data_IF_349356590308
#
_entry.id   IF_349356590308
#
_cell.length_a   1.000
_cell.length_b   1.000
_cell.length_c   1.000
_cell.angle_alpha   90.00
_cell.angle_beta   90.00
_cell.angle_gamma   90.00
#
_symmetry.space_group_name_H-M   'P 1'
#
loop_
_entity.id
_entity.type
_entity.pdbx_description
1 polymer ?
#
# COMPACT_ATOMS: atom_id res chain seq x y z
N UNK A 1 -0.04 -2.40 12.55
CA UNK A 1 0.58 -2.69 11.28
C UNK A 1 2.00 -2.14 11.83
N UNK A 2 3.22 -2.52 11.38
CA UNK A 2 4.81 -1.60 11.64
C UNK A 2 5.66 -1.99 10.27
N UNK A 3 6.01 -0.44 9.83
CA UNK A 3 6.49 -0.50 8.78
C UNK A 3 8.28 -0.93 9.41
N UNK A 4 8.80 -1.34 8.22
CA UNK A 4 10.31 -1.98 8.47
C UNK A 4 11.24 -1.70 7.69
N UNK A 5 12.04 -0.61 7.49
CA UNK A 5 12.71 -0.26 6.43
C UNK A 5 13.66 -0.90 5.81
N UNK A 6 13.86 -1.71 6.32
CA UNK A 6 14.96 -3.07 6.11
C UNK A 6 14.17 -4.23 5.09
N UNK A 7 13.17 -4.13 5.41
CA UNK A 7 12.06 -4.83 4.31
C UNK A 7 11.28 -4.00 3.34
N UNK A 8 11.30 -3.19 3.06
CA UNK A 8 11.30 -1.83 1.96
C UNK A 8 11.94 -1.84 0.96
N UNK A 9 11.72 -1.83 -0.07
CA UNK A 9 12.68 -0.78 -1.42
C UNK A 9 11.64 0.31 -2.47
N UNK A 10 12.31 0.77 -2.76
CA UNK A 10 11.83 1.37 -4.04
C UNK A 10 12.46 0.93 -5.45
N UNK A 11 11.78 0.79 -6.49
CA UNK A 11 12.70 -0.04 -7.58
C UNK A 11 11.81 1.73 -8.72
N UNK A 12 13.16 2.21 -9.65
CA UNK A 12 13.09 3.18 -10.16
C UNK A 12 13.01 4.37 -9.12
N UNK A 13 12.55 5.74 -9.62
CA UNK A 13 12.63 6.72 -8.46
C UNK A 13 11.33 7.52 -8.88
N UNK A 14 10.43 8.22 -7.74
CA UNK A 14 9.43 8.76 -7.87
C UNK A 14 9.66 10.06 -8.48
N UNK A 15 9.12 11.06 -9.27
CA UNK A 15 8.58 12.50 -8.97
C UNK A 15 8.99 13.43 -7.84
N UNK A 16 9.35 14.34 -7.69
CA UNK A 16 9.37 14.93 -6.17
C UNK A 16 7.88 15.70 -6.28
N UNK A 17 7.32 15.72 -7.12
CA UNK A 17 6.09 15.87 -6.72
C UNK A 17 5.27 14.37 -5.83
N UNK A 18 5.57 12.92 -6.92
CA UNK A 18 4.38 12.25 -6.26
C UNK A 18 6.05 11.40 -4.62
N UNK A 19 6.65 11.32 -4.42
CA UNK A 19 7.38 11.77 -3.65
C UNK A 19 6.88 11.98 -2.72
N UNK A 20 6.50 13.72 -2.52
CA UNK A 20 5.72 14.17 -1.70
C UNK A 20 4.53 14.07 -1.02
N UNK A 21 3.76 13.39 -2.30
CA UNK A 21 2.29 12.95 -1.92
C UNK A 21 2.11 11.44 -1.76
N UNK A 22 3.64 10.26 -1.75
CA UNK A 22 3.83 9.55 -1.25
C UNK A 22 4.24 9.70 0.23
N UNK A 23 4.96 10.75 1.13
CA UNK A 23 4.94 10.79 2.02
C UNK A 23 3.68 11.12 3.00
N UNK A 24 2.74 11.38 2.42
CA UNK A 24 1.22 12.20 2.99
C UNK A 24 0.63 10.91 2.90
N UNK A 25 0.60 10.54 1.99
CA UNK A 25 -0.33 9.34 1.40
C UNK A 25 0.09 7.88 2.68
N UNK A 26 1.21 7.36 2.81
CA UNK A 26 1.95 6.33 3.35
C UNK A 26 0.91 5.93 4.60
N UNK A 27 1.29 6.93 6.08
CA UNK A 27 0.59 7.13 6.83
C UNK A 27 -1.62 6.77 6.68
N UNK A 28 -1.81 7.50 5.89
CA UNK A 28 -3.37 7.20 5.52
C UNK A 28 -3.67 5.71 4.82
N UNK A 29 -2.53 5.13 4.24
CA UNK A 29 -2.56 3.87 3.74
C UNK A 29 -2.28 2.67 4.90
N UNK A 30 -1.60 2.96 5.80
CA UNK A 30 -1.10 2.18 7.03
C UNK A 30 -2.27 2.21 8.04
N UNK A 31 -3.25 3.12 8.02
CA UNK A 31 -4.40 2.93 8.92
C UNK A 31 -5.48 2.77 8.25
N UNK A 32 -5.89 2.44 7.17
CA UNK A 32 -6.97 2.35 6.32
C UNK A 32 -6.45 0.82 5.89
N UNK A 33 -5.09 0.18 6.00
CA UNK A 33 -4.90 -1.08 6.02
C UNK A 33 -5.01 -1.96 7.40
N UNK A 34 -5.16 -1.55 8.44
CA UNK A 34 -5.30 -1.89 9.97
C UNK A 34 -7.02 -1.59 9.94
N UNK A 35 -7.80 -1.31 9.56
CA UNK A 35 -8.76 -1.17 9.49
C UNK A 35 -9.39 -2.05 8.61
N UNK A 36 -8.69 -2.75 7.66
CA UNK A 36 -9.25 -3.32 6.62
C UNK A 36 -8.73 -4.69 7.15
N UNK A 37 -7.86 -4.83 8.08
CA UNK A 37 -7.57 -5.88 8.55
C UNK A 37 -8.47 -6.79 9.84
N UNK A 38 -9.41 -5.40 10.65
CA UNK A 38 -9.53 -5.42 11.46
C UNK A 38 -11.24 -5.99 11.27
N UNK A 39 -11.65 -5.31 9.83
CA UNK A 39 -12.79 -5.71 9.55
C UNK A 39 -13.06 -7.25 8.47
N UNK A 40 -11.33 -8.08 8.56
CA UNK A 40 -11.50 -9.13 8.35
C UNK A 40 -11.40 -9.02 6.35
N UNK A 41 -11.95 -8.29 6.07
CA UNK A 41 -11.93 -8.01 4.36
C UNK A 41 -10.60 -8.57 3.92
N UNK A 42 -9.33 -8.36 4.70
CA UNK A 42 -7.79 -8.39 4.53
C UNK A 42 -7.57 -9.42 5.60
N UNK A 43 -7.50 -10.62 4.88
CA UNK A 43 -7.57 -11.67 5.75
C UNK A 43 -5.70 -12.43 6.22
N UNK A 44 -5.07 -12.40 7.60
CA UNK A 44 -3.90 -13.17 7.49
C UNK A 44 -3.75 -14.13 6.85
N UNK A 45 -4.43 -15.34 6.85
CA UNK A 45 -4.64 -16.38 6.48
C UNK A 45 -4.73 -17.03 4.73
N UNK A 46 -5.51 -15.85 4.39
CA UNK A 46 -6.01 -15.61 2.85
C UNK A 46 -5.37 -15.18 1.55
N UNK A 47 -4.98 -15.45 0.97
CA UNK A 47 -4.52 -14.45 -0.32
C UNK A 47 -5.77 -13.87 -0.64
N UNK A 48 -5.67 -12.38 -0.98
CA UNK A 48 -6.80 -11.51 -1.49
C UNK A 48 -5.76 -10.12 -1.89
N UNK A 49 -5.71 -9.61 -2.80
CA UNK A 49 -5.38 -8.04 -2.84
C UNK A 49 -6.31 -7.44 -2.81
N UNK A 50 -6.21 -6.48 -1.88
CA UNK A 50 -6.47 -5.18 -2.10
C UNK A 50 -6.61 -4.05 -2.58
N UNK A 51 -7.00 -2.72 -3.13
CA UNK A 51 -6.20 -1.47 -3.72
C UNK A 51 -7.33 -1.03 -3.47
N UNK A 52 -5.81 0.26 -2.87
CA UNK A 52 -6.78 1.70 -2.31
C UNK A 52 -5.85 2.77 -2.85
N UNK A 53 -6.61 4.15 -2.98
CA UNK A 53 -6.15 5.04 -3.65
C UNK A 53 -6.08 6.28 -2.45
N UNK A 54 -5.12 6.98 -2.60
CA UNK A 54 -4.47 7.70 -2.08
C UNK A 54 -3.48 9.03 -2.89
N UNK A 55 -4.26 10.45 -2.84
CA UNK A 55 -3.32 11.48 -3.53
C UNK A 55 -2.37 11.09 -4.74
N UNK A 56 -2.84 10.65 -5.65
CA UNK A 56 -2.97 10.05 -7.02
C UNK A 56 -2.02 8.94 -6.83
N UNK A 57 -1.80 8.25 -5.95
CA UNK A 57 -1.13 6.85 -5.72
C UNK A 57 -1.99 5.86 -5.75
N UNK A 58 -1.72 4.65 -6.35
CA UNK A 58 -2.00 3.10 -6.03
C UNK A 58 -1.74 2.94 -5.19
N UNK A 59 -2.20 2.13 -4.15
CA UNK A 59 -1.42 1.12 -3.22
C UNK A 59 -2.14 -0.50 -3.37
N UNK A 60 -1.52 -1.36 -3.81
CA UNK A 60 -1.86 -2.77 -3.83
C UNK A 60 -1.15 -3.41 -2.28
N UNK A 61 -2.28 -3.90 -1.37
CA UNK A 61 -1.61 -5.04 -0.77
C UNK A 61 -2.39 -5.74 -0.37
N UNK A 62 -1.66 -7.42 0.19
CA UNK A 62 -1.80 -8.22 0.19
C UNK A 62 -0.95 -9.42 1.73
N UNK A 63 -1.99 -10.29 1.87
CA UNK A 63 -1.20 -10.67 3.26
C UNK A 63 -0.88 -12.07 2.64
N UNK A 64 -0.64 -12.64 1.32
CA UNK A 64 -0.30 -13.90 0.83
C UNK A 64 -0.93 -14.92 1.68
N UNK A 65 -1.48 -14.93 2.83
CA UNK A 65 -1.69 -15.47 3.81
C UNK A 65 -0.62 -16.43 4.50
N UNK A 66 -0.02 -15.21 4.52
CA UNK A 66 1.74 -15.49 5.31
C UNK A 66 1.42 -15.47 7.07
N UNK A 67 0.18 -15.20 7.46
CA UNK A 67 -0.14 -15.12 9.17
C UNK A 67 0.64 -14.20 9.73
N UNK A 68 1.71 -13.23 9.26
CA UNK A 68 2.09 -12.07 9.70
C UNK A 68 2.32 -10.90 9.36
N UNK A 69 2.54 -11.03 7.93
CA UNK A 69 3.01 -10.23 7.19
C UNK A 69 1.69 -9.52 6.08
N UNK A 70 1.75 -7.99 5.69
CA UNK A 70 0.97 -7.36 4.41
C UNK A 70 2.27 -6.68 3.32
N UNK A 71 2.02 -7.60 2.06
CA UNK A 71 3.13 -7.22 1.09
C UNK A 71 2.09 -5.96 0.64
N UNK A 72 2.63 -4.80 0.17
CA UNK A 72 2.34 -3.33 -0.28
C UNK A 72 3.04 -3.30 -1.27
N UNK A 73 2.81 -2.78 -2.64
CA UNK A 73 3.27 -2.13 -3.82
C UNK A 73 2.20 -0.61 -3.66
N UNK A 74 3.19 0.41 -3.73
CA UNK A 74 2.30 1.93 -4.02
C UNK A 74 3.17 2.08 -5.28
N UNK A 75 2.86 3.36 -6.28
CA UNK A 75 3.08 3.31 -7.76
C UNK A 75 1.85 4.62 -7.90
N UNK A 76 2.33 5.62 -8.65
CA UNK A 76 1.85 6.69 -9.59
C UNK A 76 0.47 6.11 -10.40
N UNK A 77 -0.74 6.66 -10.24
CA UNK A 77 -1.87 5.95 -10.24
C UNK A 77 -1.98 6.55 -12.20
N UNK A 78 -1.71 5.87 -12.88
CA UNK A 78 -1.29 5.99 -14.31
C UNK A 78 -3.16 6.80 -14.68
N UNK A 79 -2.42 7.99 -14.90
CA UNK A 79 -3.36 8.99 -15.59
C UNK A 79 -4.70 8.43 -16.85
N UNK A 80 -5.64 7.64 -17.41
CA UNK A 80 -6.44 7.88 -18.20
C UNK A 80 -5.90 8.93 -19.16
N UNK A 81 -5.62 8.81 -20.31
CA UNK A 81 -5.55 10.03 -21.20
C UNK A 81 -7.13 9.52 -21.73
N UNK A 82 -8.04 10.50 -21.30
CA UNK A 82 -9.46 10.63 -22.09
C UNK A 82 -9.04 10.88 -23.74
#
# INVERSE_FOLDING_TARGET
MYYLADRAGIRGRFSDADAYHLDQAFPLLMKQLELILTSGELNPRHQHTVTLYARGLTCEADTLGSCGYVYMAVYPTPETKK
#
